data_IF_585632220985
#
_entry.id   IF_585632220985
#
_cell.length_a   1.000
_cell.length_b   1.000
_cell.length_c   1.000
_cell.angle_alpha   90.00
_cell.angle_beta   90.00
_cell.angle_gamma   90.00
#
_symmetry.space_group_name_H-M   'P 1'
#
loop_
_entity.id
_entity.type
_entity.pdbx_description
1 polymer ?
#
# COMPACT_ATOMS: atom_id res chain seq x y z
N UNK A 1 24.49 17.69 15.08
CA UNK A 1 24.88 16.35 14.79
C UNK A 1 24.44 15.40 15.65
N UNK A 2 23.30 14.86 15.48
CA UNK A 2 22.80 13.14 15.95
C UNK A 2 23.64 12.69 15.93
N UNK A 3 24.23 12.07 16.50
CA UNK A 3 25.52 11.23 16.80
C UNK A 3 24.63 9.92 16.29
N UNK A 4 25.39 8.80 15.57
CA UNK A 4 24.75 7.92 14.35
C UNK A 4 24.18 6.82 15.61
N UNK A 5 24.96 6.69 17.07
CA UNK A 5 25.00 5.79 17.94
C UNK A 5 23.05 6.19 19.03
N UNK A 6 23.09 7.43 19.04
CA UNK A 6 21.77 8.04 19.65
C UNK A 6 20.97 7.53 18.26
N UNK A 7 20.73 7.70 17.24
CA UNK A 7 19.89 7.02 16.39
C UNK A 7 19.40 5.61 16.37
N UNK A 8 20.55 4.92 16.15
CA UNK A 8 20.71 3.14 16.65
C UNK A 8 20.44 2.96 17.83
N UNK A 9 20.09 3.50 18.81
CA UNK A 9 19.86 3.19 20.37
C UNK A 9 18.33 3.63 20.27
N UNK A 10 18.02 4.54 19.80
CA UNK A 10 16.42 5.08 19.70
C UNK A 10 15.60 3.64 18.55
N UNK A 11 16.19 3.41 17.54
CA UNK A 11 15.63 2.47 16.71
C UNK A 11 15.91 0.87 17.03
N UNK A 12 16.69 0.73 18.26
CA UNK A 12 16.73 0.21 19.14
C UNK A 12 15.80 -0.55 20.20
N UNK A 13 15.48 0.57 20.80
CA UNK A 13 14.20 1.06 21.40
C UNK A 13 12.98 0.60 21.03
N UNK A 14 12.85 1.49 20.12
CA UNK A 14 11.50 1.70 19.35
C UNK A 14 11.43 -0.07 18.98
N UNK A 15 12.32 -0.49 18.48
CA UNK A 15 11.84 -2.14 18.14
C UNK A 15 11.96 -2.78 19.20
N UNK A 16 12.38 -2.79 20.74
CA UNK A 16 12.57 -3.49 21.50
C UNK A 16 10.62 -3.07 22.28
N UNK A 17 10.30 -1.58 22.18
CA UNK A 17 9.37 -0.96 22.73
C UNK A 17 8.21 -1.52 22.25
N UNK A 18 7.68 -2.07 20.71
CA UNK A 18 6.73 -1.91 19.70
C UNK A 18 6.74 -3.81 19.51
N UNK A 19 8.45 -4.88 19.50
CA UNK A 19 8.21 -5.85 19.22
C UNK A 19 8.35 -7.06 20.44
N UNK A 20 8.80 -6.52 21.42
CA UNK A 20 8.80 -7.66 22.90
C UNK A 20 8.07 -7.08 23.73
N UNK A 21 7.56 -5.98 23.99
CA UNK A 21 6.48 -6.04 24.71
C UNK A 21 5.26 -6.47 24.72
N UNK A 22 4.83 -6.70 23.55
CA UNK A 22 3.77 -7.36 22.93
C UNK A 22 2.44 -6.31 22.85
N UNK A 23 2.74 -4.74 23.60
CA UNK A 23 1.71 -3.99 24.50
C UNK A 23 1.32 -3.05 22.65
N UNK A 24 1.48 -3.72 21.93
CA UNK A 24 1.13 -2.46 20.68
C UNK A 24 1.81 -3.72 19.44
N UNK A 25 0.58 -4.53 18.90
CA UNK A 25 0.36 -5.59 17.81
C UNK A 25 -0.95 -5.23 17.27
N UNK A 26 -1.05 -4.81 15.85
CA UNK A 26 -2.48 -4.47 15.35
C UNK A 26 -3.12 -5.37 15.53
N UNK A 27 -4.57 -5.02 15.59
CA UNK A 27 -5.86 -5.98 15.45
C UNK A 27 -5.64 -6.60 14.83
N UNK A 28 -5.71 -6.63 13.59
CA UNK A 28 -5.68 -7.82 12.19
C UNK A 28 -4.91 -8.97 12.76
N UNK A 29 -3.46 -8.93 12.75
CA UNK A 29 -2.65 -9.71 13.44
C UNK A 29 -2.73 -10.59 14.70
N UNK A 30 -3.20 -9.88 16.03
CA UNK A 30 -3.61 -10.45 16.98
C UNK A 30 -4.70 -11.12 16.76
N UNK A 31 -5.94 -11.04 15.85
CA UNK A 31 -7.32 -11.67 15.90
C UNK A 31 -6.94 -12.66 14.16
N UNK A 32 -6.36 -12.03 13.55
CA UNK A 32 -6.50 -12.75 12.26
C UNK A 32 -5.18 -13.52 11.97
N UNK A 33 -4.36 -13.64 10.87
CA UNK A 33 -2.88 -14.24 10.80
C UNK A 33 -2.62 -13.55 9.39
N UNK A 34 -3.67 -13.55 8.74
CA UNK A 34 -3.46 -12.52 7.47
C UNK A 34 -4.69 -11.28 7.36
N UNK A 35 -4.34 -10.53 6.61
CA UNK A 35 -5.44 -9.67 6.13
C UNK A 35 -5.79 -9.87 4.53
N UNK A 36 -7.32 -9.34 4.27
CA UNK A 36 -7.70 -10.15 2.35
C UNK A 36 -8.29 -8.52 2.38
N UNK A 37 -7.82 -7.80 1.06
CA UNK A 37 -8.78 -6.82 1.04
C UNK A 37 -9.70 -7.10 0.11
N UNK A 38 -11.27 -6.91 0.16
CA UNK A 38 -12.09 -7.14 -1.02
C UNK A 38 -12.36 -5.68 -1.32
N UNK A 39 -12.56 -5.74 -2.84
CA UNK A 39 -13.30 -4.72 -3.29
C UNK A 39 -15.03 -4.23 -2.90
N UNK A 40 -15.18 -3.35 -2.52
CA UNK A 40 -16.48 -2.19 -2.37
C UNK A 40 -16.76 -2.05 -3.85
N UNK A 41 -17.67 -2.95 -4.59
CA UNK A 41 -18.16 -2.44 -5.39
C UNK A 41 -19.39 -1.06 -4.74
N UNK A 42 -19.30 -0.06 -5.35
CA UNK A 42 -20.21 1.09 -4.80
C UNK A 42 -20.43 2.14 -5.80
N UNK A 43 -21.56 2.81 -5.70
CA UNK A 43 -21.47 4.17 -6.18
C UNK A 43 -20.81 5.39 -5.79
N UNK A 44 -20.80 6.14 -6.65
CA UNK A 44 -20.14 7.71 -6.36
C UNK A 44 -20.77 7.92 -4.85
N UNK A 45 -22.25 7.69 -4.30
CA UNK A 45 -22.47 8.31 -3.34
C UNK A 45 -22.14 7.63 -2.00
N UNK A 46 -22.20 5.82 -2.78
CA UNK A 46 -21.67 4.77 -1.59
C UNK A 46 -20.20 5.49 -1.64
N UNK A 47 -19.23 5.97 -2.10
CA UNK A 47 -18.10 6.48 -1.97
C UNK A 47 -17.82 7.95 -0.82
N UNK A 48 -18.96 8.63 -0.83
CA UNK A 48 -18.95 9.77 0.06
C UNK A 48 -19.30 9.15 1.56
N UNK A 49 -20.12 7.84 1.70
CA UNK A 49 -20.72 7.24 2.61
C UNK A 49 -19.30 6.47 3.30
N UNK A 50 -18.99 5.50 2.62
CA UNK A 50 -17.57 4.63 2.88
C UNK A 50 -16.15 4.97 3.22
N UNK A 51 -16.30 6.85 2.60
CA UNK A 51 -14.75 6.72 2.63
C UNK A 51 -14.15 7.44 3.68
N UNK A 52 -14.94 7.63 5.29
CA UNK A 52 -14.86 8.40 6.59
C UNK A 52 -15.47 6.91 7.25
N UNK A 53 -16.04 5.81 6.58
CA UNK A 53 -16.56 4.83 7.52
C UNK A 53 -15.57 3.82 7.88
N UNK A 54 -15.35 3.12 9.52
CA UNK A 54 -14.33 2.67 9.72
C UNK A 54 -14.78 1.05 9.10
N UNK A 55 -13.51 0.22 8.49
CA UNK A 55 -13.82 -0.96 7.65
C UNK A 55 -14.93 -1.91 8.35
N UNK A 56 -14.81 -2.12 9.80
CA UNK A 56 -15.15 -2.96 10.65
C UNK A 56 -16.62 -2.62 10.56
N UNK A 57 -17.48 -1.41 10.07
CA UNK A 57 -18.59 -1.21 9.67
C UNK A 57 -19.27 -1.39 8.33
N UNK A 58 -17.86 -1.02 7.12
CA UNK A 58 -18.42 -1.68 5.89
C UNK A 58 -19.22 -3.02 5.91
N UNK A 59 -19.70 -3.49 5.01
CA UNK A 59 -20.38 -4.19 4.10
C UNK A 59 -19.66 -5.02 3.66
N UNK A 60 -19.08 -6.36 4.09
CA UNK A 60 -18.68 -7.62 3.87
C UNK A 60 -17.47 -7.59 4.76
N UNK A 61 -17.21 -6.85 5.83
CA UNK A 61 -16.15 -6.70 6.94
C UNK A 61 -16.38 -8.44 7.58
N UNK A 62 -15.41 -9.26 8.22
CA UNK A 62 -15.59 -10.45 8.79
C UNK A 62 -14.02 -10.94 8.81
N UNK A 63 -14.19 -11.92 10.29
CA UNK A 63 -13.16 -12.96 10.51
C UNK A 63 -13.42 -13.94 10.17
N UNK A 64 -12.89 -14.37 9.33
CA UNK A 64 -13.30 -15.85 9.00
C UNK A 64 -11.69 -16.86 9.22
N UNK A 65 -11.73 -17.55 10.33
CA UNK A 65 -10.46 -18.62 10.63
C UNK A 65 -9.35 -17.93 10.70
N UNK A 66 -8.22 -17.33 9.73
CA UNK A 66 -7.34 -16.90 10.22
C UNK A 66 -7.02 -15.56 9.47
N UNK A 67 -8.59 -15.18 8.49
CA UNK A 67 -8.08 -14.17 7.43
C UNK A 67 -9.11 -13.03 8.28
N UNK A 68 -8.46 -11.81 8.07
CA UNK A 68 -9.33 -10.48 8.56
C UNK A 68 -9.80 -10.13 6.91
N UNK A 69 -11.09 -9.91 6.58
CA UNK A 69 -11.74 -9.61 5.36
C UNK A 69 -11.94 -8.23 5.66
N UNK A 70 -11.50 -7.06 4.66
CA UNK A 70 -11.31 -5.62 4.91
C UNK A 70 -12.05 -5.11 3.62
N UNK A 71 -13.11 -4.50 3.95
CA UNK A 71 -13.61 -4.26 2.42
C UNK A 71 -13.03 -2.80 2.13
N UNK A 72 -11.92 -2.61 0.85
CA UNK A 72 -11.48 -1.07 0.64
C UNK A 72 -11.80 -0.61 -0.62
N UNK A 73 -12.01 0.74 -1.21
CA UNK A 73 -12.37 1.62 -2.02
C UNK A 73 -11.39 1.04 -2.98
N UNK A 74 -11.62 1.61 -4.29
CA UNK A 74 -10.57 1.53 -5.36
C UNK A 74 -11.52 2.36 -6.36
N UNK A 75 -11.68 3.80 -6.66
CA UNK A 75 -12.56 4.47 -7.61
C UNK A 75 -11.37 5.20 -8.10
N UNK A 76 -12.12 4.82 -9.75
CA UNK A 76 -11.44 6.13 -10.68
C UNK A 76 -12.96 7.15 -10.97
N UNK A 77 -12.46 8.79 -10.64
CA UNK A 77 -13.65 9.27 -11.40
C UNK A 77 -13.08 10.39 -12.03
N UNK A 78 -13.46 10.00 -13.92
CA UNK A 78 -13.16 10.60 -14.86
C UNK A 78 -14.16 12.08 -15.25
N UNK A 79 -13.47 13.13 -15.14
CA UNK A 79 -14.12 14.69 -15.76
C UNK A 79 -14.44 15.19 -14.29
N UNK A 80 -14.77 16.58 -14.66
CA UNK A 80 -14.94 17.75 -14.00
C UNK A 80 -16.78 17.93 -13.49
N UNK A 81 -17.58 18.29 -12.38
CA UNK A 81 -18.36 18.67 -12.34
C UNK A 81 -18.55 20.21 -13.16
N UNK A 82 -20.07 20.17 -13.88
CA UNK A 82 -20.25 21.74 -14.27
C UNK A 82 -20.02 22.80 -14.08
N UNK A 83 -19.78 22.69 -12.64
CA UNK A 83 -19.17 23.99 -11.61
C UNK A 83 -18.27 23.40 -10.76
N UNK A 84 -16.89 24.50 -11.36
CA UNK A 84 -15.78 23.97 -10.35
C UNK A 84 -15.82 24.69 -9.41
N UNK A 85 -16.82 24.86 -8.48
CA UNK A 85 -17.05 25.43 -6.78
C UNK A 85 -17.16 23.86 -6.37
N UNK A 86 -18.87 23.46 -7.09
CA UNK A 86 -19.50 22.07 -7.06
C UNK A 86 -17.86 21.02 -6.59
N UNK A 87 -16.88 21.04 -8.19
CA UNK A 87 -15.89 20.18 -7.94
C UNK A 87 -14.73 20.25 -7.42
N UNK A 88 -14.15 21.48 -6.78
CA UNK A 88 -13.93 21.61 -5.40
C UNK A 88 -13.94 21.67 -3.86
N UNK A 89 -15.75 21.50 -4.44
CA UNK A 89 -16.28 21.11 -2.48
C UNK A 89 -16.53 19.67 -2.82
N UNK A 90 -16.40 18.62 -3.81
CA UNK A 90 -16.45 17.42 -4.16
C UNK A 90 -15.31 16.78 -3.51
N UNK A 91 -13.83 17.41 -4.68
CA UNK A 91 -13.06 17.00 -3.86
C UNK A 91 -12.36 17.20 -2.59
N UNK A 92 -12.36 18.41 -2.08
CA UNK A 92 -12.93 18.55 -0.47
C UNK A 92 -13.11 18.22 0.78
N UNK A 93 -14.18 16.52 0.51
CA UNK A 93 -14.56 15.97 0.52
C UNK A 93 -13.54 14.75 1.37
N UNK A 94 -12.52 14.49 0.42
CA UNK A 94 -11.63 13.64 0.32
C UNK A 94 -10.04 13.49 0.63
N UNK A 95 -9.98 14.96 0.34
CA UNK A 95 -8.65 15.19 0.99
C UNK A 95 -8.08 15.99 2.10
N UNK A 96 -9.07 15.90 2.96
CA UNK A 96 -9.01 16.71 4.14
C UNK A 96 -8.52 15.74 5.24
N UNK A 97 -8.49 14.36 4.74
CA UNK A 97 -8.29 13.26 5.75
C UNK A 97 -7.28 13.27 6.55
N UNK A 98 -6.87 13.23 7.87
CA UNK A 98 -5.63 12.97 8.45
C UNK A 98 -5.04 12.08 8.39
N UNK A 99 -5.48 10.89 8.13
CA UNK A 99 -4.61 9.72 7.23
C UNK A 99 -4.94 9.35 5.71
N UNK A 100 -4.82 10.70 4.90
CA UNK A 100 -4.94 10.95 3.73
C UNK A 100 -3.53 11.02 3.18
N UNK A 101 -3.74 10.62 2.20
CA UNK A 101 -1.58 11.05 1.23
C UNK A 101 -2.58 11.40 -0.20
N UNK A 102 -2.16 12.79 -0.45
CA UNK A 102 -2.40 13.23 -1.57
C UNK A 102 -1.88 13.12 -2.75
N UNK A 103 -1.59 12.56 -4.06
CA UNK A 103 -0.42 12.39 -4.69
C UNK A 103 -0.42 13.08 -6.01
N UNK A 104 -0.03 13.39 -6.67
CA UNK A 104 0.13 13.90 -8.63
C UNK A 104 0.05 12.62 -9.45
N UNK A 105 0.37 11.43 -8.91
CA UNK A 105 0.93 10.13 -9.65
C UNK A 105 1.94 10.26 -10.36
N UNK A 106 2.86 10.68 -9.36
CA UNK A 106 3.85 10.22 -9.61
C UNK A 106 5.18 9.38 -9.27
N UNK A 107 5.35 8.14 -9.07
CA UNK A 107 5.85 7.04 -8.61
C UNK A 107 6.74 7.56 -7.41
N UNK A 108 7.67 8.73 -7.63
CA UNK A 108 8.61 9.76 -6.38
C UNK A 108 8.00 9.59 -5.33
N UNK A 109 6.40 9.81 -5.22
CA UNK A 109 5.84 10.81 -4.52
C UNK A 109 5.58 9.29 -3.47
N UNK A 110 5.46 8.20 -3.72
CA UNK A 110 5.28 7.00 -2.71
C UNK A 110 6.57 5.93 -2.98
N UNK A 111 7.62 6.10 -3.78
CA UNK A 111 8.77 5.47 -3.87
C UNK A 111 10.03 6.09 -3.10
N UNK A 112 10.61 5.65 -2.77
CA UNK A 112 12.31 5.99 -2.57
C UNK A 112 12.95 5.40 -3.64
N UNK A 113 12.82 5.99 -4.90
CA UNK A 113 13.63 5.00 -5.77
C UNK A 113 15.71 5.32 -5.43
N UNK A 114 15.75 4.12 -5.00
CA UNK A 114 17.43 3.57 -4.70
C UNK A 114 17.78 2.62 -5.18
N UNK A 115 17.34 1.87 -5.43
CA UNK A 115 17.83 0.44 -6.22
C UNK A 115 18.23 0.27 -7.80
N UNK A 116 19.77 -0.12 -7.89
CA UNK A 116 20.37 -0.15 -8.97
C UNK A 116 19.59 -1.22 -9.75
N UNK A 117 20.18 -0.73 -11.21
CA UNK A 117 20.16 -2.24 -12.50
C UNK A 117 21.04 -2.93 -11.56
N UNK A 118 21.99 -3.29 -10.59
CA UNK A 118 22.83 -4.65 -10.04
C UNK A 118 21.48 -5.09 -9.14
N UNK A 119 21.30 -4.46 -8.23
CA UNK A 119 19.93 -5.13 -7.60
C UNK A 119 18.97 -5.49 -8.13
N UNK A 120 18.29 -4.44 -9.01
CA UNK A 120 17.23 -5.16 -10.04
C UNK A 120 17.75 -7.10 -10.42
N UNK A 121 18.75 -6.95 -10.91
CA UNK A 121 19.01 -8.47 -11.18
C UNK A 121 19.45 -9.16 -9.78
N UNK A 122 20.19 -8.60 -8.62
CA UNK A 122 19.50 -9.63 -7.20
C UNK A 122 18.58 -10.00 -7.22
N UNK A 123 17.59 -9.08 -6.99
CA UNK A 123 15.98 -9.49 -7.14
C UNK A 123 16.07 -10.48 -7.73
N UNK A 124 16.33 -10.90 -9.13
CA UNK A 124 15.84 -12.09 -10.03
C UNK A 124 16.36 -12.90 -9.79
N UNK A 125 17.44 -13.00 -8.59
CA UNK A 125 18.09 -14.68 -7.65
C UNK A 125 16.94 -15.29 -7.17
N UNK A 126 15.98 -14.19 -6.18
CA UNK A 126 15.25 -14.38 -5.18
C UNK A 126 13.84 -15.05 -6.16
N UNK A 127 13.68 -14.69 -7.59
CA UNK A 127 12.89 -15.90 -7.88
C UNK A 127 12.72 -17.64 -8.08
N UNK A 128 11.29 -17.73 -7.06
CA UNK A 128 10.91 -19.44 -7.34
C UNK A 128 10.93 -19.92 -8.45
N UNK A 129 11.08 -20.92 -8.75
CA UNK A 129 10.28 -21.70 -10.22
C UNK A 129 9.00 -21.62 -10.63
N UNK A 130 8.22 -21.46 -9.12
CA UNK A 130 6.98 -21.12 -9.55
C UNK A 130 6.53 -19.33 -10.50
N UNK A 131 7.31 -18.69 -10.08
CA UNK A 131 7.03 -17.70 -10.04
C UNK A 131 6.72 -16.13 -9.16
N UNK A 132 6.65 -17.12 -8.21
CA UNK A 132 7.15 -16.69 -6.65
C UNK A 132 8.60 -15.82 -6.25
N UNK A 133 8.02 -15.14 -5.46
CA UNK A 133 9.47 -14.67 -4.59
C UNK A 133 9.60 -15.24 -3.50
N UNK A 134 11.20 -16.11 -2.65
CA UNK A 134 11.34 -16.11 -1.87
C UNK A 134 11.17 -15.20 -0.62
N UNK A 135 10.80 -14.73 0.59
CA UNK A 135 10.87 -14.16 1.79
C UNK A 135 12.44 -13.63 1.91
N UNK A 136 12.62 -15.22 2.25
CA UNK A 136 14.11 -15.13 3.33
C UNK A 136 15.08 -15.02 2.08
N UNK A 137 15.44 -15.35 1.09
CA UNK A 137 15.97 -14.50 -0.03
C UNK A 137 16.09 -12.94 -0.30
N UNK A 138 14.63 -12.23 -0.06
CA UNK A 138 14.31 -10.60 -0.35
C UNK A 138 14.63 -9.98 0.83
N UNK A 139 15.05 -10.39 2.12
CA UNK A 139 15.05 -10.12 3.39
C UNK A 139 16.49 -10.35 3.53
N UNK A 140 17.27 -11.00 2.85
CA UNK A 140 18.53 -11.02 2.76
C UNK A 140 19.38 -10.17 1.78
N UNK A 141 18.90 -9.36 1.05
CA UNK A 141 19.19 -8.31 -0.10
C UNK A 141 20.29 -7.35 1.18
N UNK A 142 20.96 -7.04 0.39
CA UNK A 142 22.13 -5.72 1.24
C UNK A 142 21.43 -4.24 1.16
N UNK A 143 20.29 -3.93 0.00
CA UNK A 143 19.25 -2.90 0.36
C UNK A 143 18.02 -3.10 1.00
N UNK A 144 17.65 -4.34 1.60
CA UNK A 144 16.58 -4.49 2.30
C UNK A 144 16.51 -3.14 3.20
N UNK A 145 15.33 -3.03 2.75
CA UNK A 145 14.82 -1.57 4.08
C UNK A 145 13.68 -1.71 5.13
N UNK A 146 13.08 -2.61 5.34
CA UNK A 146 12.24 -3.39 5.99
C UNK A 146 12.57 -3.61 7.32
N UNK A 147 13.52 -4.22 7.73
CA UNK A 147 14.03 -4.85 8.47
C UNK A 147 13.89 -4.15 10.15
N UNK A 148 13.78 -2.59 9.84
CA UNK A 148 13.63 -1.90 11.23
C UNK A 148 11.92 -2.04 11.51
N UNK A 149 11.41 -2.51 10.91
CA UNK A 149 9.44 -2.38 11.22
C UNK A 149 9.28 -3.38 12.18
N UNK A 150 7.89 -3.81 12.45
CA UNK A 150 7.53 -5.04 13.01
C UNK A 150 7.75 -6.20 12.27
N UNK A 151 7.91 -7.37 12.80
CA UNK A 151 7.93 -8.63 11.97
C UNK A 151 6.85 -8.85 11.24
N UNK A 152 5.76 -9.18 11.89
CA UNK A 152 3.96 -9.03 11.46
C UNK A 152 4.26 -8.59 10.41
N UNK A 153 4.48 -6.79 10.26
CA UNK A 153 4.44 -5.79 8.75
C UNK A 153 5.44 -6.10 7.89
N UNK A 154 6.65 -6.74 8.17
CA UNK A 154 7.30 -6.83 7.31
C UNK A 154 7.32 -8.11 6.55
N UNK A 155 6.41 -9.65 7.26
CA UNK A 155 5.97 -10.63 6.54
C UNK A 155 4.64 -10.59 5.72
N UNK A 156 4.03 -9.57 6.34
CA UNK A 156 3.14 -9.29 5.74
C UNK A 156 2.77 -8.46 4.19
N UNK A 157 3.80 -7.54 4.21
CA UNK A 157 4.29 -7.01 2.41
C UNK A 157 4.77 -7.67 1.44
N UNK A 158 5.36 -8.71 2.16
CA UNK A 158 6.25 -9.82 1.67
C UNK A 158 5.16 -10.77 0.68
N UNK A 159 4.03 -11.31 1.39
CA UNK A 159 3.37 -11.79 1.62
C UNK A 159 1.97 -10.93 0.38
N UNK A 160 1.83 -9.91 0.39
CA UNK A 160 1.07 -9.03 -0.38
C UNK A 160 1.79 -9.27 -2.00
N UNK A 161 3.11 -8.99 -2.13
CA UNK A 161 3.91 -9.21 -3.11
C UNK A 161 3.48 -10.52 -3.80
N UNK A 162 3.48 -11.48 -3.08
CA UNK A 162 3.60 -12.96 -3.86
C UNK A 162 2.11 -12.73 -4.11
N UNK A 163 0.93 -12.06 -3.44
CA UNK A 163 -0.79 -12.21 -3.69
C UNK A 163 -0.78 -11.72 -4.64
N UNK A 164 -0.03 -10.58 -4.95
CA UNK A 164 -0.58 -9.77 -6.14
C UNK A 164 0.16 -10.21 -7.29
N UNK A 165 1.20 -10.55 -7.62
CA UNK A 165 1.74 -11.00 -8.68
C UNK A 165 1.06 -12.72 -9.18
N UNK A 166 0.24 -13.30 -8.17
CA UNK A 166 -0.65 -14.33 -8.50
C UNK A 166 -1.90 -13.99 -9.06
N UNK A 167 -1.82 -13.08 -8.49
CA UNK A 167 -4.11 -12.29 -8.92
C UNK A 167 -3.46 -11.58 -10.12
N UNK A 168 -4.42 -12.31 -11.54
CA UNK A 168 -4.16 -12.29 -12.84
C UNK A 168 -5.65 -10.90 -13.05
N UNK A 169 -6.54 -10.60 -12.25
CA UNK A 169 -7.57 -9.89 -12.09
C UNK A 169 -7.43 -8.43 -11.44
N UNK A 170 -6.42 -8.43 -10.66
CA UNK A 170 -6.24 -7.01 -10.09
C UNK A 170 -5.99 -5.93 -11.43
N UNK A 171 -5.20 -6.09 -12.39
CA UNK A 171 -4.44 -5.24 -12.74
C UNK A 171 -5.19 -5.84 -15.09
N UNK A 172 -5.78 -4.30 -15.07
CA UNK A 172 -6.20 -4.69 -16.74
C UNK A 172 -4.95 -5.35 -17.29
N UNK A 173 -3.89 -5.11 -17.08
CA UNK A 173 -2.64 -5.45 -18.01
C UNK A 173 -2.04 -6.48 -16.90
N UNK A 174 -2.01 -7.73 -16.41
CA UNK A 174 -1.31 -8.65 -15.98
C UNK A 174 0.28 -8.28 -15.86
N UNK A 175 0.81 -8.29 -14.84
CA UNK A 175 2.40 -8.41 -15.10
C UNK A 175 2.87 -10.44 -15.04
N UNK A 176 2.94 -10.59 -16.35
CA UNK A 176 3.11 -12.16 -16.62
C UNK A 176 4.19 -12.47 -16.91
N UNK A 177 5.38 -11.44 -17.28
CA UNK A 177 6.54 -11.38 -17.82
C UNK A 177 7.61 -11.10 -16.73
N UNK A 178 8.56 -12.21 -16.95
CA UNK A 178 9.71 -12.25 -15.79
C UNK A 178 10.26 -10.82 -15.60
N UNK A 179 10.63 -10.32 -16.21
CA UNK A 179 11.39 -9.19 -15.65
C UNK A 179 10.16 -8.10 -15.46
N UNK A 180 8.97 -8.16 -15.65
CA UNK A 180 7.73 -7.41 -15.09
C UNK A 180 7.46 -7.46 -13.71
N UNK A 181 7.81 -9.02 -13.56
CA UNK A 181 7.54 -8.95 -11.99
C UNK A 181 8.74 -8.83 -11.41
N UNK A 182 9.77 -8.93 -11.79
CA UNK A 182 11.31 -8.69 -10.87
C UNK A 182 10.95 -7.32 -10.69
N UNK A 183 10.58 -6.34 -11.99
CA UNK A 183 10.78 -4.79 -11.87
C UNK A 183 9.74 -4.48 -10.34
N UNK A 184 8.51 -4.76 -10.63
CA UNK A 184 7.34 -4.88 -9.58
C UNK A 184 7.21 -5.25 -8.46
N UNK A 185 8.31 -6.65 -7.99
CA UNK A 185 9.08 -6.70 -6.35
C UNK A 185 10.21 -5.46 -6.11
N UNK A 186 11.05 -5.35 -7.02
CA UNK A 186 11.80 -3.90 -6.75
C UNK A 186 11.46 -2.56 -6.50
N UNK A 187 10.17 -2.57 -7.11
CA UNK A 187 9.41 -0.92 -6.68
C UNK A 187 8.58 -1.29 -5.00
N UNK A 188 8.16 -2.74 -5.07
CA UNK A 188 7.40 -2.78 -3.64
C UNK A 188 8.54 -2.81 -2.68
N UNK A 189 9.67 -3.22 -2.93
CA UNK A 189 10.60 -2.92 -2.08
C UNK A 189 11.28 -1.97 -1.81
N UNK A 190 10.62 -0.67 -2.18
CA UNK A 190 11.12 0.97 -2.22
C UNK A 190 9.90 1.95 -1.91
N UNK A 191 9.19 1.64 -1.02
CA UNK A 191 7.52 1.96 -0.52
C UNK A 191 8.56 3.26 0.23
N UNK A 192 8.38 4.20 0.65
CA UNK A 192 8.69 5.40 0.97
C UNK A 192 8.24 5.30 2.54
N UNK A 193 8.97 6.12 3.22
CA UNK A 193 9.20 6.12 5.10
C UNK A 193 7.51 6.65 5.05
N UNK A 194 6.98 7.11 4.50
CA UNK A 194 5.61 7.80 4.77
C UNK A 194 4.19 6.43 4.79
N UNK A 195 4.54 5.99 3.77
CA UNK A 195 3.42 4.53 3.55
C UNK A 195 3.99 3.37 4.67
N UNK A 196 5.14 2.91 4.26
CA UNK A 196 5.63 2.39 5.83
C UNK A 196 5.31 2.10 6.69
N UNK A 197 5.54 3.88 7.58
CA UNK A 197 4.55 4.20 8.87
C UNK A 197 3.25 4.25 8.57
N UNK A 198 2.35 4.15 7.83
CA UNK A 198 1.01 4.00 7.47
C UNK A 198 1.06 2.57 7.45
N UNK A 199 1.45 1.53 7.22
CA UNK A 199 0.81 0.10 7.10
C UNK A 199 1.49 -0.50 8.53
N UNK A 200 2.58 -0.06 8.96
CA UNK A 200 3.38 -0.09 10.08
C UNK A 200 2.13 0.27 11.34
N UNK A 201 1.60 1.10 10.87
CA UNK A 201 1.06 2.33 12.74
C UNK A 201 -0.39 1.67 12.56
N UNK A 202 -1.39 1.46 11.30
CA UNK A 202 -2.39 1.42 11.66
C UNK A 202 -3.11 -0.28 11.56
N UNK A 203 -4.23 -0.31 12.58
CA UNK A 203 -5.37 -1.11 12.52
C UNK A 203 -6.59 -0.69 11.70
N UNK A 204 -6.35 -1.46 10.58
CA UNK A 204 -7.37 -1.50 9.36
C UNK A 204 -8.41 -1.53 9.65
N UNK A 205 -9.53 -2.47 10.84
CA UNK A 205 -10.56 -2.89 11.14
C UNK A 205 -11.11 -1.17 11.63
N UNK A 206 -10.48 -0.74 12.05
CA UNK A 206 -11.02 0.85 12.56
C UNK A 206 -10.32 2.34 11.90
N UNK A 207 -9.19 2.18 10.98
CA UNK A 207 -8.68 2.94 10.44
C UNK A 207 -8.23 2.46 9.00
N UNK A 208 -8.82 3.14 8.01
CA UNK A 208 -7.98 2.54 6.59
C UNK A 208 -7.27 3.60 6.01
N UNK A 209 -6.02 3.67 5.69
CA UNK A 209 -5.22 4.59 5.51
C UNK A 209 -5.65 4.53 3.62
N UNK A 210 -5.65 5.92 3.33
CA UNK A 210 -6.61 6.65 1.84
C UNK A 210 -5.25 7.29 0.93
N UNK A 211 -5.45 6.95 -0.33
CA UNK A 211 -4.40 8.14 -1.00
C UNK A 211 -6.05 8.54 -2.12
N UNK A 212 -5.13 9.80 -2.32
CA UNK A 212 -5.95 10.44 -3.50
C UNK A 212 -5.05 10.74 -4.65
N UNK A 213 -4.96 10.43 -5.86
CA UNK A 213 -4.06 10.39 -6.61
C UNK A 213 -4.99 11.84 -7.62
N UNK A 214 -4.51 12.53 -7.86
CA UNK A 214 -5.00 13.62 -8.48
C UNK A 214 -4.15 13.79 -10.05
N UNK A 215 -5.11 13.54 -11.16
CA UNK A 215 -4.01 13.31 -12.17
C UNK A 215 -4.62 14.77 -13.11
N UNK A 216 -3.41 15.34 -13.20
CA UNK A 216 -3.56 16.50 -14.06
C UNK A 216 -3.35 15.99 -16.14
N UNK A 217 -4.15 17.27 -16.65
CA UNK A 217 -3.81 16.68 -17.62
C UNK A 217 -2.63 16.50 -18.50
N UNK A 218 -1.31 17.00 -18.07
CA UNK A 218 0.31 16.95 -18.60
C UNK A 218 0.30 15.58 -17.86
N UNK A 219 -0.30 14.85 -16.42
CA UNK A 219 0.40 14.00 -16.01
C UNK A 219 0.14 12.69 -16.58
N UNK A 220 0.32 12.14 -18.03
CA UNK A 220 -0.14 10.68 -18.12
C UNK A 220 0.93 9.64 -16.50
N UNK A 221 -0.22 9.27 -16.35
CA UNK A 221 0.10 8.12 -14.82
C UNK A 221 1.62 7.23 -15.57
N UNK A 222 2.52 7.12 -15.13
CA UNK A 222 3.93 6.49 -15.66
C UNK A 222 3.17 5.01 -15.57
N UNK A 223 3.81 4.41 -16.40
CA UNK A 223 3.65 2.95 -16.46
C UNK A 223 3.26 2.26 -15.26
N UNK A 224 4.10 2.48 -14.02
CA UNK A 224 4.58 1.99 -12.66
C UNK A 224 3.33 2.27 -11.87
N UNK A 225 3.03 3.29 -11.75
CA UNK A 225 1.79 4.09 -10.50
C UNK A 225 0.73 3.01 -10.64
N UNK A 226 -0.04 2.53 -11.86
CA UNK A 226 -0.78 2.00 -12.03
C UNK A 226 -0.60 0.69 -10.89
N UNK A 227 0.60 0.12 -10.96
CA UNK A 227 0.79 -1.26 -10.28
C UNK A 227 1.23 -0.80 -8.49
N UNK A 228 1.32 -0.19 -8.96
CA UNK A 228 1.75 0.82 -6.86
C UNK A 228 0.49 0.64 -6.47
N UNK A 229 -0.58 1.55 -7.32
CA UNK A 229 -1.83 1.83 -6.22
C UNK A 229 -2.73 0.60 -6.03
N UNK A 230 -1.76 -0.60 -7.01
CA UNK A 230 -3.30 -1.73 -6.99
C UNK A 230 -2.32 -2.66 -5.96
N UNK A 231 -1.09 -2.74 -5.70
CA UNK A 231 -0.23 -3.43 -4.70
C UNK A 231 -0.65 -2.74 -2.94
N UNK A 232 -0.76 -1.44 -3.33
CA UNK A 232 -1.51 -0.64 -1.75
C UNK A 232 -2.88 -0.94 -1.60
N UNK A 233 -3.62 -1.41 -2.69
CA UNK A 233 -4.78 -1.72 -2.69
C UNK A 233 -5.20 -3.06 -1.90
N UNK A 234 -4.15 -4.31 -2.25
CA UNK A 234 -3.77 -5.43 -2.00
C UNK A 234 -3.50 -5.30 -0.42
N UNK A 235 -3.00 -3.82 -0.26
CA UNK A 235 -2.21 -3.94 1.54
C UNK A 235 -3.16 -3.17 2.19
N UNK A 236 -4.35 -2.73 1.75
CA UNK A 236 -5.68 -2.68 2.24
C UNK A 236 -6.06 -0.78 2.13
N UNK A 237 -5.34 -0.32 1.62
CA UNK A 237 -5.51 0.99 1.58
C UNK A 237 -6.96 1.30 0.28
N UNK A 238 -7.70 2.61 1.12
CA UNK A 238 -8.51 2.81 0.41
C UNK A 238 -7.68 3.98 -1.13
N UNK A 239 -8.05 4.21 -2.25
CA UNK A 239 -7.78 4.62 -3.16
C UNK A 239 -8.35 5.25 -4.18
N UNK A 240 -8.89 6.38 -4.34
CA UNK A 240 -8.93 7.50 -5.15
C UNK A 240 -8.02 7.98 -6.08
N UNK A 241 -8.69 7.92 -7.69
CA UNK A 241 -8.25 8.58 -8.91
C UNK A 241 -9.18 9.78 -9.33
N UNK A 242 -8.89 10.40 -9.38
CA UNK A 242 -9.36 11.43 -9.68
C UNK A 242 -8.72 12.14 -11.40
N UNK A 243 -9.02 12.23 -12.36
CA UNK A 243 -9.05 12.24 -13.90
C UNK A 243 -9.82 13.50 -14.26
N UNK A 244 -9.48 14.92 -13.53
CA UNK A 244 -10.33 15.64 -14.29
C UNK A 244 -10.55 16.28 -15.57
N UNK A 245 -10.00 15.34 -16.42
CA UNK A 245 -9.81 15.85 -18.06
C UNK A 245 -10.14 15.23 -18.73
N UNK A 246 -10.43 13.37 -18.16
CA UNK A 246 -11.09 12.50 -18.74
C UNK A 246 -10.75 11.81 -19.82
#
# INVERSE_FOLDING_TARGET
>A
QIDSVTLGFRQEVEKAVFTDSGLFRQWQFKHGGTTESMFLNATVEDLENNWDTEARVRQGFGVIGKKVKIPTLFYEVDGVHSDDNDYCAFVGKFVGGKDTLLISGKPEELLDITISADDVLKISFCQRGDGSFDRDRLKALPFYRYAPYNDDTEDFILDKINETLSDSTLFSRPIVEKRDKVEFVAMCLQLNKKLMYMIDTFDFPFGIPKIVAFLDNDSSLSQQTPYILGFLHKIGFDILVLAPAG
#
